data_IF_331064802369
#
_entry.id   IF_331064802369
#
_cell.length_a   1.000
_cell.length_b   1.000
_cell.length_c   1.000
_cell.angle_alpha   90.00
_cell.angle_beta   90.00
_cell.angle_gamma   90.00
#
_symmetry.space_group_name_H-M   'P 1'
#
loop_
_entity.id
_entity.type
_entity.pdbx_description
1 polymer ?
#
# COMPACT_ATOMS: atom_id res chain seq x y z
N UNK A 1 -21.97 -48.03 10.17
CA UNK A 1 -22.33 -47.60 9.19
C UNK A 1 -21.85 -45.59 9.10
N UNK A 2 -20.55 -45.14 9.19
CA UNK A 2 -20.91 -44.12 9.73
C UNK A 2 -19.98 -43.31 8.37
N UNK A 3 -20.61 -42.57 7.78
CA UNK A 3 -21.12 -41.85 6.49
C UNK A 3 -20.07 -40.37 6.99
N UNK A 4 -18.89 -40.22 6.58
CA UNK A 4 -18.02 -39.18 6.65
C UNK A 4 -18.93 -37.54 6.09
N UNK A 5 -19.11 -36.27 6.97
CA UNK A 5 -19.18 -35.74 5.85
C UNK A 5 -17.45 -34.99 5.59
N UNK A 6 -17.56 -35.39 3.86
CA UNK A 6 -16.67 -34.24 3.20
C UNK A 6 -16.55 -33.00 3.37
N UNK A 7 -15.92 -32.05 4.35
CA UNK A 7 -15.97 -30.60 4.00
C UNK A 7 -15.34 -30.10 3.19
N UNK A 8 -16.30 -29.13 1.85
CA UNK A 8 -15.84 -29.02 0.96
C UNK A 8 -14.65 -27.88 1.11
N UNK A 9 -14.03 -28.04 0.54
CA UNK A 9 -12.72 -27.23 0.66
C UNK A 9 -13.46 -25.65 0.15
N UNK A 10 -13.89 -24.44 0.89
CA UNK A 10 -14.25 -23.66 0.51
C UNK A 10 -12.96 -22.88 -0.44
N UNK A 11 -13.49 -22.30 -1.55
CA UNK A 11 -12.90 -21.37 -2.66
C UNK A 11 -12.43 -20.56 -2.02
N UNK A 12 -10.65 -20.48 -2.22
CA UNK A 12 -9.67 -19.53 -1.46
C UNK A 12 -9.96 -18.16 -2.27
N UNK A 13 -10.63 -17.16 -1.69
CA UNK A 13 -11.37 -15.73 -2.80
C UNK A 13 -9.51 -15.46 -2.25
N UNK A 14 -9.78 -15.28 -3.71
CA UNK A 14 -8.36 -14.33 -3.73
C UNK A 14 -8.53 -12.62 -3.82
N UNK A 15 -7.89 -11.81 -3.40
CA UNK A 15 -7.85 -10.37 -4.07
C UNK A 15 -7.82 -10.17 -5.42
N UNK A 16 -8.20 -9.50 -5.71
CA UNK A 16 -8.38 -9.36 -7.27
C UNK A 16 -8.61 -7.55 -7.73
N UNK A 17 -8.72 -6.70 -6.62
CA UNK A 17 -8.59 -5.41 -6.59
C UNK A 17 -7.80 -4.42 -5.35
N UNK A 18 -7.33 -3.57 -6.80
CA UNK A 18 -6.48 -1.98 -5.60
C UNK A 18 -7.23 -1.38 -5.77
N UNK A 19 -7.18 -0.18 -4.90
CA UNK A 19 -7.15 1.15 -4.49
C UNK A 19 -5.99 2.24 -5.06
N UNK A 20 -6.22 2.66 -6.43
CA UNK A 20 -5.41 4.02 -7.01
C UNK A 20 -5.91 5.64 -6.94
N UNK A 21 -4.79 5.55 -6.55
CA UNK A 21 -5.16 7.49 -6.17
C UNK A 21 -4.25 8.46 -7.49
N UNK A 22 -5.36 9.29 -7.82
CA UNK A 22 -4.84 10.00 -8.98
C UNK A 22 -5.21 11.42 -8.54
N UNK A 23 -4.18 12.45 -8.63
CA UNK A 23 -4.24 13.85 -8.79
C UNK A 23 -5.70 14.29 -10.07
N UNK A 24 -6.58 15.24 -9.24
CA UNK A 24 -7.23 15.52 -10.41
C UNK A 24 -6.59 17.07 -10.40
N UNK A 25 -6.64 17.69 -12.17
CA UNK A 25 -5.97 18.67 -12.35
C UNK A 25 -6.87 19.36 -12.57
N UNK A 26 -8.41 19.26 -12.70
CA UNK A 26 -9.59 19.84 -12.81
C UNK A 26 -10.03 20.46 -11.79
N UNK A 27 -10.22 20.16 -10.96
CA UNK A 27 -10.46 20.61 -9.01
C UNK A 27 -9.91 20.65 -7.79
N UNK A 28 -8.53 20.22 -8.03
CA UNK A 28 -7.38 20.55 -7.03
C UNK A 28 -8.10 19.40 -5.94
N UNK A 29 -8.16 18.44 -6.24
CA UNK A 29 -8.70 16.83 -5.40
C UNK A 29 -7.87 15.52 -5.37
N UNK A 30 -7.94 14.81 -5.05
CA UNK A 30 -7.56 13.25 -5.29
C UNK A 30 -8.48 12.32 -5.66
N UNK A 31 -8.94 11.72 -6.39
CA UNK A 31 -9.90 10.49 -7.07
C UNK A 31 -9.28 9.37 -6.76
N UNK A 32 -10.14 8.43 -6.40
CA UNK A 32 -9.36 7.08 -5.77
C UNK A 32 -10.62 6.39 -6.61
N UNK A 33 -9.87 5.56 -7.20
CA UNK A 33 -10.35 4.23 -7.95
C UNK A 33 -10.13 2.94 -7.68
N UNK A 34 -10.94 2.33 -7.90
CA UNK A 34 -11.13 1.10 -7.51
C UNK A 34 -10.98 -0.26 -8.70
N UNK A 35 -9.51 -0.15 -9.34
CA UNK A 35 -9.22 -1.19 -10.34
C UNK A 35 -9.45 -2.92 -10.29
N UNK A 36 -10.02 -3.32 -11.35
CA UNK A 36 -9.87 -5.24 -10.99
C UNK A 36 -8.98 -5.60 -11.83
N UNK A 37 -7.93 -5.81 -11.28
CA UNK A 37 -6.73 -6.47 -11.70
C UNK A 37 -7.16 -8.22 -12.54
N UNK A 38 -7.98 -8.59 -12.01
CA UNK A 38 -8.21 -10.05 -12.39
C UNK A 38 -7.60 -10.42 -13.43
N UNK A 39 -7.56 -9.90 -14.69
CA UNK A 39 -7.40 -9.59 -16.24
C UNK A 39 -6.27 -10.36 -16.62
N UNK A 40 -5.58 -9.19 -15.57
CA UNK A 40 -3.71 -9.94 -15.90
C UNK A 40 -3.18 -11.18 -15.26
N UNK A 41 -3.80 -11.73 -14.84
CA UNK A 41 -3.57 -12.96 -14.09
C UNK A 41 -3.99 -13.76 -15.28
N UNK A 42 -5.09 -13.46 -16.24
CA UNK A 42 -5.14 -14.75 -16.83
C UNK A 42 -3.93 -15.08 -17.69
N UNK A 43 -4.05 -16.20 -18.59
CA UNK A 43 -3.24 -17.22 -19.38
C UNK A 43 -3.20 -16.29 -20.12
N UNK A 44 -1.94 -16.06 -20.89
CA UNK A 44 -1.65 -14.60 -22.01
C UNK A 44 -1.83 -15.85 -23.10
N UNK A 45 -2.11 -15.15 -24.30
CA UNK A 45 -2.48 -16.13 -25.79
C UNK A 45 -0.76 -16.45 -25.94
N UNK A 46 -0.69 -17.37 -26.94
CA UNK A 46 0.37 -18.17 -27.28
C UNK A 46 1.29 -17.25 -28.13
N UNK A 47 2.52 -17.78 -27.86
CA UNK A 47 4.04 -16.69 -28.26
C UNK A 47 4.04 -16.05 -29.64
N UNK A 48 3.33 -16.18 -30.54
CA UNK A 48 4.01 -15.68 -32.00
C UNK A 48 2.80 -14.76 -32.04
N UNK A 49 2.53 -13.54 -31.49
CA UNK A 49 2.78 -12.51 -31.56
C UNK A 49 3.94 -11.42 -30.80
N UNK A 50 4.26 -10.60 -31.56
CA UNK A 50 5.69 -9.54 -31.14
C UNK A 50 4.64 -8.55 -29.98
N UNK A 51 5.22 -7.89 -29.28
CA UNK A 51 4.30 -7.24 -28.19
C UNK A 51 4.06 -6.56 -28.11
N UNK A 52 3.55 -5.95 -29.13
CA UNK A 52 2.72 -4.62 -28.95
C UNK A 52 2.50 -3.82 -27.77
N UNK A 53 3.34 -2.60 -27.64
CA UNK A 53 2.57 -2.27 -26.52
C UNK A 53 1.13 -1.51 -26.41
N UNK A 54 0.23 -2.46 -26.29
CA UNK A 54 -1.39 -2.51 -26.38
C UNK A 54 -1.63 -1.65 -25.10
N UNK A 55 -1.62 -0.41 -25.05
CA UNK A 55 -2.41 0.65 -24.43
C UNK A 55 -4.36 0.25 -24.90
N UNK A 56 -4.33 -0.98 -24.18
CA UNK A 56 -5.65 -1.51 -23.60
C UNK A 56 -6.83 -0.56 -23.74
N UNK A 57 -7.43 0.33 -25.27
CA UNK A 57 -8.39 1.46 -25.60
C UNK A 57 -9.89 1.18 -24.31
N UNK A 58 -9.59 -0.24 -24.09
CA UNK A 58 -10.89 -0.62 -23.47
C UNK A 58 -10.85 0.12 -22.05
N UNK A 59 -9.56 0.46 -21.11
CA UNK A 59 -8.94 0.38 -19.67
C UNK A 59 -9.37 1.96 -19.72
N UNK A 60 -9.47 2.48 -20.46
CA UNK A 60 -9.93 4.03 -20.56
C UNK A 60 -11.48 4.36 -20.05
N UNK A 61 -12.56 3.23 -20.29
CA UNK A 61 -13.90 3.61 -20.52
C UNK A 61 -14.55 4.17 -19.77
N UNK A 62 -14.07 3.36 -18.43
CA UNK A 62 -15.47 2.79 -17.35
C UNK A 62 -14.77 3.12 -16.32
N UNK A 63 -13.62 3.72 -15.98
CA UNK A 63 -12.77 3.90 -14.79
C UNK A 63 -13.57 5.13 -14.14
N UNK A 64 -14.55 4.89 -13.08
CA UNK A 64 -15.46 5.90 -12.14
C UNK A 64 -14.80 5.58 -11.08
N UNK A 65 -14.39 6.84 -10.41
CA UNK A 65 -13.90 6.95 -9.30
C UNK A 65 -14.99 6.86 -7.78
N UNK A 66 -14.72 5.71 -7.04
CA UNK A 66 -15.11 5.46 -6.19
C UNK A 66 -15.41 6.60 -5.00
N UNK A 67 -14.40 7.37 -4.95
CA UNK A 67 -14.54 8.79 -3.71
C UNK A 67 -13.70 9.80 -4.54
N UNK A 68 -14.16 11.27 -3.99
CA UNK A 68 -13.10 12.24 -4.48
C UNK A 68 -12.94 13.02 -3.01
N UNK A 69 -11.80 13.18 -2.86
CA UNK A 69 -11.44 14.15 -1.43
C UNK A 69 -10.74 14.69 -2.27
N UNK A 70 -11.51 15.98 -1.83
CA UNK A 70 -11.44 17.50 -2.12
C UNK A 70 -10.42 18.15 -1.27
N UNK A 71 -9.12 18.62 -2.27
CA UNK A 71 -8.13 19.32 -1.47
C UNK A 71 -8.41 20.56 -0.80
N UNK A 72 -7.75 21.20 0.32
CA UNK A 72 -8.38 22.63 1.00
C UNK A 72 -7.52 23.49 0.39
N UNK A 73 -6.37 23.12 -0.47
CA UNK A 73 -5.02 24.13 -1.42
C UNK A 73 -4.36 22.85 -2.01
N UNK A 74 -3.59 23.60 -3.21
CA UNK A 74 -2.89 23.40 -4.01
C UNK A 74 -1.59 22.66 -3.71
N UNK A 75 -1.21 22.71 -2.62
CA UNK A 75 0.03 22.32 -1.90
C UNK A 75 -0.28 20.69 -1.00
N UNK A 76 -1.95 20.73 -0.62
CA UNK A 76 -2.29 19.75 -0.03
C UNK A 76 -1.87 18.04 -0.70
N UNK A 77 -1.19 17.61 0.65
CA UNK A 77 -0.26 16.30 0.16
C UNK A 77 -1.03 15.10 1.29
N UNK A 78 -1.66 14.33 0.91
CA UNK A 78 -2.48 13.10 1.23
C UNK A 78 -2.02 12.10 0.77
N UNK A 79 -1.70 11.16 2.35
CA UNK A 79 -1.39 9.48 1.90
C UNK A 79 -3.01 8.72 1.89
N UNK A 80 -2.92 7.64 1.53
CA UNK A 80 -4.11 7.12 1.17
C UNK A 80 -3.95 5.73 1.79
N UNK A 81 -4.62 4.43 2.41
CA UNK A 81 -4.85 3.30 2.54
C UNK A 81 -6.46 2.81 2.95
N UNK A 82 -6.57 1.73 2.22
CA UNK A 82 -7.81 1.38 2.44
C UNK A 82 -7.47 -0.25 3.45
N UNK A 83 -8.55 -0.32 4.02
CA UNK A 83 -8.81 -1.41 5.07
C UNK A 83 -8.94 -3.08 4.49
N UNK A 84 -8.69 -3.88 4.91
CA UNK A 84 -8.24 -4.83 4.84
C UNK A 84 -9.58 -5.79 3.85
N UNK A 85 -10.85 -5.43 4.44
CA UNK A 85 -12.11 -5.51 3.53
C UNK A 85 -12.53 -4.72 2.34
N UNK A 86 -11.59 -3.40 1.94
CA UNK A 86 -11.68 -2.40 1.19
C UNK A 86 -13.10 -1.88 1.56
N UNK A 87 -13.48 -1.42 2.59
CA UNK A 87 -14.81 -0.31 2.32
C UNK A 87 -14.68 0.35 3.24
N UNK A 88 -13.41 0.75 3.83
CA UNK A 88 -12.66 2.36 4.60
C UNK A 88 -11.57 2.08 3.19
N UNK A 89 -11.77 3.41 3.40
CA UNK A 89 -10.41 3.93 2.85
C UNK A 89 -10.28 5.25 3.47
N UNK A 90 -9.33 5.79 4.31
CA UNK A 90 -8.84 6.52 4.96
C UNK A 90 -7.54 7.72 4.28
N UNK A 91 -7.63 8.99 4.17
CA UNK A 91 -6.46 9.76 3.42
C UNK A 91 -6.62 10.67 4.64
N UNK A 92 -5.30 11.18 5.24
CA UNK A 92 -4.58 11.62 5.64
C UNK A 92 -3.83 12.31 5.20
N UNK A 93 -3.27 14.22 5.71
CA UNK A 93 -2.57 15.11 5.19
C UNK A 93 -1.13 15.02 5.97
N UNK A 94 -0.04 14.85 5.23
CA UNK A 94 0.97 14.84 5.74
C UNK A 94 1.81 15.61 5.54
N UNK A 95 1.50 16.96 5.30
CA UNK A 95 2.05 18.23 4.88
C UNK A 95 1.89 19.35 5.73
N UNK A 96 0.80 19.79 6.06
CA UNK A 96 0.08 21.08 7.50
C UNK A 96 -0.44 20.25 8.22
N UNK A 97 -1.87 20.19 8.21
CA UNK A 97 -2.37 20.27 8.78
C UNK A 97 -3.06 19.19 9.57
N UNK A 98 -2.33 17.96 9.45
CA UNK A 98 -2.96 16.63 9.54
C UNK A 98 -4.49 16.18 9.75
N UNK A 99 -5.00 16.89 8.69
CA UNK A 99 -6.45 16.73 8.29
C UNK A 99 -6.68 15.14 7.64
N UNK A 100 -7.35 15.16 8.21
CA UNK A 100 -8.18 12.95 8.04
C UNK A 100 -9.21 13.25 7.25
N UNK A 101 -10.02 12.54 6.26
CA UNK A 101 -10.77 12.18 5.59
C UNK A 101 -11.16 10.43 5.33
N UNK A 102 -12.41 10.23 5.79
CA UNK A 102 -12.71 8.76 6.06
C UNK A 102 -14.01 8.61 5.02
N UNK A 103 -13.38 7.95 3.93
CA UNK A 103 -14.72 6.85 2.98
C UNK A 103 -15.23 5.51 3.85
N UNK A 104 -16.34 5.60 3.82
CA UNK A 104 -17.32 4.67 4.24
C UNK A 104 -17.70 4.11 3.16
N UNK A 105 -17.91 3.01 2.75
CA UNK A 105 -18.70 2.22 1.38
C UNK A 105 -19.79 2.06 2.28
N UNK A 106 -19.69 1.65 3.60
CA UNK A 106 -21.10 0.94 4.07
C UNK A 106 -22.19 2.58 4.26
N UNK A 107 -21.75 3.95 4.85
CA UNK A 107 -22.41 5.26 4.43
C UNK A 107 -22.79 5.88 3.61
N UNK A 108 -21.60 5.09 1.90
CA UNK A 108 -21.99 5.39 0.72
C UNK A 108 -21.15 7.57 0.57
N UNK A 109 -20.49 7.26 1.53
CA UNK A 109 -20.01 8.86 1.43
C UNK A 109 -18.29 9.44 1.92
N UNK A 110 -17.83 10.19 1.64
CA UNK A 110 -16.63 10.83 2.24
C UNK A 110 -16.88 11.88 3.78
N UNK A 111 -16.63 11.48 4.55
CA UNK A 111 -16.25 11.80 5.83
C UNK A 111 -15.52 12.85 6.70
N UNK A 112 -15.26 13.95 7.38
CA UNK A 112 -14.41 14.31 8.09
C UNK A 112 -13.70 13.53 8.99
N UNK A 113 -12.64 13.32 9.20
CA UNK A 113 -11.75 12.31 10.41
C UNK A 113 -11.32 13.07 11.73
N UNK A 114 -11.15 12.46 12.28
CA UNK A 114 -10.40 13.38 13.46
C UNK A 114 -8.90 13.91 12.94
N UNK A 115 -8.15 14.80 13.48
CA UNK A 115 -7.27 15.62 12.78
C UNK A 115 -6.03 14.49 14.04
N UNK A 116 -4.52 14.14 13.09
CA UNK A 116 -3.62 13.99 13.37
C UNK A 116 -3.12 14.48 14.12
N UNK A 117 -2.24 14.11 15.65
CA UNK A 117 -1.82 15.27 16.66
C UNK A 117 0.07 15.23 15.67
N UNK A 118 0.61 14.67 15.32
CA UNK A 118 1.50 15.31 14.88
C UNK A 118 1.62 14.83 13.14
N UNK A 119 2.40 15.80 12.06
CA UNK A 119 1.93 15.30 10.94
C UNK A 119 3.63 14.53 10.27
N UNK A 120 3.00 13.76 9.66
CA UNK A 120 4.67 12.68 9.44
C UNK A 120 4.89 12.62 7.99
N UNK A 121 6.23 13.62 7.90
CA UNK A 121 6.54 13.28 6.71
C UNK A 121 6.49 12.42 5.69
N UNK A 122 6.02 12.42 4.34
CA UNK A 122 6.37 11.10 3.70
C UNK A 122 5.37 10.22 4.33
N UNK A 123 4.02 10.43 4.78
CA UNK A 123 3.08 9.56 5.63
C UNK A 123 3.21 8.07 5.06
N UNK A 124 3.32 7.04 5.81
CA UNK A 124 3.37 5.07 5.31
C UNK A 124 2.15 4.96 6.48
N UNK A 125 0.86 5.17 5.64
CA UNK A 125 -0.65 5.10 6.31
C UNK A 125 -0.81 3.22 6.23
N UNK A 126 -0.97 2.68 7.11
CA UNK A 126 -0.85 1.07 7.12
C UNK A 126 -2.06 0.60 8.04
N UNK A 127 -3.08 -0.13 7.03
CA UNK A 127 -4.24 -0.66 7.50
C UNK A 127 -3.82 -1.80 8.41
N UNK A 128 -4.17 -1.89 9.68
CA UNK A 128 -3.72 -3.49 10.82
C UNK A 128 -5.38 -4.55 9.96
N UNK A 129 -6.52 -3.88 10.33
CA UNK A 129 -7.43 -4.17 10.28
C UNK A 129 -8.38 -3.54 9.69
N UNK A 130 -10.12 -3.54 9.61
CA UNK A 130 -11.16 -2.40 9.08
C UNK A 130 -11.20 -1.62 10.51
N UNK A 131 -10.84 -1.41 11.19
CA UNK A 131 -11.54 -0.58 12.21
C UNK A 131 -9.65 0.04 12.76
N UNK A 132 -8.56 -0.19 12.39
CA UNK A 132 -7.16 0.39 12.89
C UNK A 132 -6.14 0.91 11.31
N UNK A 133 -5.71 2.06 11.54
CA UNK A 133 -5.14 2.30 10.77
C UNK A 133 -3.67 2.43 11.86
N UNK A 134 -2.23 1.99 11.21
CA UNK A 134 -0.85 2.49 11.96
C UNK A 134 -0.30 3.58 11.10
N UNK A 135 0.38 4.77 11.75
CA UNK A 135 0.87 5.67 10.90
C UNK A 135 2.22 6.18 11.25
N UNK A 136 3.14 6.61 10.49
CA UNK A 136 4.21 6.72 10.53
C UNK A 136 4.88 7.45 9.39
N UNK A 137 5.86 8.02 9.59
CA UNK A 137 6.57 9.02 8.81
C UNK A 137 7.79 7.91 8.02
N UNK A 138 8.24 7.88 6.68
CA UNK A 138 9.23 7.72 5.90
C UNK A 138 10.52 8.84 6.71
N UNK A 139 10.13 9.45 6.86
CA UNK A 139 11.47 10.83 7.51
C UNK A 139 11.29 11.66 9.06
N UNK A 140 11.34 10.62 9.68
CA UNK A 140 10.54 11.61 11.07
C UNK A 140 11.21 12.46 11.72
N UNK A 141 12.40 12.83 11.39
CA UNK A 141 13.34 14.25 12.00
C UNK A 141 12.22 15.06 11.40
N UNK A 142 11.69 14.89 10.04
CA UNK A 142 11.07 15.96 9.48
C UNK A 142 9.41 16.47 10.51
N UNK A 143 8.77 15.47 11.03
CA UNK A 143 7.37 15.90 11.69
C UNK A 143 7.67 16.83 12.18
N UNK A 144 6.24 17.22 12.62
CA UNK A 144 5.81 18.43 13.53
C UNK A 144 4.12 18.34 13.97
N UNK A 145 4.39 18.84 15.13
CA UNK A 145 5.31 19.53 15.40
C UNK A 145 6.52 19.16 16.37
N UNK A 146 7.92 19.98 16.29
CA UNK A 146 8.74 18.46 17.02
C UNK A 146 8.57 18.43 18.20
N UNK A 147 9.03 17.10 18.90
CA UNK A 147 8.55 16.43 19.91
C UNK A 147 7.32 16.12 19.80
N UNK A 148 6.43 15.82 18.86
CA UNK A 148 5.12 15.75 18.91
C UNK A 148 4.85 13.58 18.35
N UNK A 149 3.99 13.01 18.77
CA UNK A 149 4.40 11.56 18.71
C UNK A 149 4.80 11.08 17.23
N UNK A 150 5.70 9.91 17.56
CA UNK A 150 6.56 9.67 16.77
C UNK A 150 5.65 8.12 15.53
N UNK A 151 4.81 7.58 16.24
CA UNK A 151 4.04 6.74 16.10
C UNK A 151 2.14 6.91 16.42
N UNK A 152 1.62 7.08 15.75
CA UNK A 152 0.01 6.85 15.59
C UNK A 152 -0.74 5.74 15.22
N UNK A 153 -2.00 5.78 15.97
CA UNK A 153 -2.92 5.14 15.28
C UNK A 153 -4.20 5.77 15.42
N UNK A 154 -4.63 5.46 14.40
CA UNK A 154 -6.75 5.83 13.89
C UNK A 154 -7.15 4.93 14.37
N UNK A 155 -7.73 4.78 15.32
CA UNK A 155 -8.97 3.60 15.68
C UNK A 155 -10.13 4.06 16.05
N UNK A 156 -11.25 2.98 15.22
CA UNK A 156 -12.44 3.34 15.31
C UNK A 156 -12.91 2.74 16.55
N UNK A 157 -13.65 3.82 17.47
CA UNK A 157 -14.17 2.77 19.04
C UNK A 157 -15.74 2.84 18.79
N UNK A 158 -15.91 1.89 19.03
CA UNK A 158 -17.45 1.67 19.30
C UNK A 158 -17.89 2.25 20.17
N UNK A 159 -19.04 2.98 19.92
CA UNK A 159 -20.30 3.98 20.92
C UNK A 159 -20.99 3.42 21.11
N UNK A 160 -21.48 3.62 22.42
CA UNK A 160 -22.77 3.15 22.96
C UNK A 160 -23.90 3.76 22.03
N UNK A 161 -24.91 3.31 21.87
CA UNK A 161 -25.92 3.10 20.77
C UNK A 161 -25.52 2.63 19.82
N UNK A 162 -24.29 1.93 19.25
CA UNK A 162 -24.28 2.11 17.77
C UNK A 162 -23.79 2.73 17.16
N UNK A 163 -22.62 1.93 16.10
CA UNK A 163 -21.86 3.19 15.42
C UNK A 163 -20.62 2.98 15.83
N UNK A 164 -19.29 3.88 15.28
CA UNK A 164 -18.24 4.07 16.12
C UNK A 164 -17.54 5.39 15.96
N UNK A 165 -16.40 5.62 16.50
CA UNK A 165 -16.06 7.06 16.55
C UNK A 165 -14.41 6.93 16.13
N UNK A 166 -13.95 7.41 14.76
CA UNK A 166 -12.41 7.52 14.68
C UNK A 166 -11.78 8.14 15.31
N UNK A 167 -10.60 7.84 16.25
CA UNK A 167 -9.70 9.01 17.07
C UNK A 167 -8.22 8.64 16.95
N UNK A 168 -7.84 9.34 16.93
CA UNK A 168 -6.34 9.21 17.04
C UNK A 168 -5.55 9.11 18.25
N UNK A 169 -4.45 8.46 17.96
CA UNK A 169 -4.00 8.10 19.53
C UNK A 169 -2.32 7.95 19.05
N UNK A 170 -1.59 8.51 20.23
CA UNK A 170 -0.48 8.93 20.05
C UNK A 170 0.05 7.16 20.87
N UNK A 171 1.44 6.67 19.93
CA UNK A 171 1.54 5.23 20.17
C UNK A 171 3.13 5.19 21.32
N UNK A 172 3.20 4.32 22.46
CA UNK A 172 4.45 4.75 22.89
C UNK A 172 5.65 4.78 21.82
N UNK A 173 7.00 5.28 22.18
CA UNK A 173 8.57 4.68 21.77
C UNK A 173 9.10 3.69 21.60
N UNK A 174 9.31 2.57 20.51
CA UNK A 174 10.14 1.72 20.72
C UNK A 174 11.45 1.90 21.53
N UNK A 175 11.45 0.61 22.30
CA UNK A 175 12.52 0.72 23.06
C UNK A 175 14.10 0.76 23.02
N UNK A 176 15.00 1.03 23.73
CA UNK A 176 16.02 0.95 23.96
C UNK A 176 17.24 2.17 22.61
N UNK A 177 15.89 3.26 22.35
CA UNK A 177 16.37 4.19 21.58
C UNK A 177 16.00 5.92 22.55
N UNK A 178 17.22 6.52 22.76
CA UNK A 178 17.74 7.72 23.37
C UNK A 178 16.15 8.06 22.75
N UNK A 179 15.47 9.22 23.65
CA UNK A 179 14.54 10.31 23.67
C UNK A 179 14.72 11.17 22.79
N UNK A 180 14.07 11.24 21.80
CA UNK A 180 14.56 12.40 20.93
C UNK A 180 15.13 11.87 19.64
N UNK A 181 16.16 10.61 19.82
CA UNK A 181 16.85 10.08 18.38
C UNK A 181 15.53 9.03 17.83
N UNK A 182 14.71 10.15 16.89
CA UNK A 182 14.40 9.89 15.94
C UNK A 182 14.61 9.11 14.57
N UNK A 183 14.85 8.10 13.71
CA UNK A 183 15.30 7.43 12.54
C UNK A 183 14.14 6.79 11.93
N UNK A 184 14.51 7.03 10.64
CA UNK A 184 13.70 7.05 9.50
C UNK A 184 13.65 5.16 9.39
N UNK A 185 12.12 5.40 9.17
CA UNK A 185 11.48 4.21 8.84
C UNK A 185 11.77 3.52 7.16
N UNK A 186 12.48 2.45 7.35
CA UNK A 186 12.89 2.30 5.71
C UNK A 186 11.93 1.15 5.05
N UNK A 187 11.28 0.28 5.98
CA UNK A 187 10.60 -0.70 5.66
C UNK A 187 9.84 -1.13 6.45
N UNK A 188 8.73 -1.72 6.03
CA UNK A 188 7.45 -2.44 7.09
C UNK A 188 6.44 -3.61 6.54
N UNK A 189 5.99 -3.95 7.61
CA UNK A 189 4.97 -5.17 6.94
C UNK A 189 3.90 -5.02 8.11
N UNK A 190 2.82 -6.01 7.59
CA UNK A 190 1.52 -6.63 9.02
C UNK A 190 2.05 -7.59 8.72
N UNK A 191 1.68 -8.40 9.65
CA UNK A 191 1.50 -10.14 10.22
C UNK A 191 0.75 -10.42 11.29
N UNK A 192 -0.60 -10.72 11.38
CA UNK A 192 -1.54 -10.50 11.80
C UNK A 192 -2.26 -9.06 12.84
N UNK A 193 -1.91 -9.48 13.93
CA UNK A 193 -2.47 -8.22 15.21
C UNK A 193 -0.93 -7.12 15.13
N UNK A 194 0.27 -7.57 14.49
CA UNK A 194 1.70 -6.75 14.45
C UNK A 194 2.11 -5.67 13.22
N UNK A 195 2.61 -4.89 13.64
CA UNK A 195 3.51 -4.31 12.39
C UNK A 195 4.82 -4.05 12.89
N UNK A 196 5.42 -4.50 11.85
CA UNK A 196 6.66 -4.43 11.45
C UNK A 196 7.43 -3.47 11.28
N UNK A 197 8.77 -3.31 11.58
CA UNK A 197 9.11 -1.67 11.33
C UNK A 197 10.59 -1.99 11.01
N UNK A 198 11.26 -1.46 10.28
CA UNK A 198 12.60 -1.37 10.09
C UNK A 198 12.74 -0.08 10.08
N UNK A 199 13.99 0.43 11.57
CA UNK A 199 14.35 1.68 11.57
C UNK A 199 15.53 1.70 10.97
N UNK A 200 16.19 2.86 10.53
CA UNK A 200 17.49 3.14 9.85
C UNK A 200 18.25 2.93 11.00
N UNK A 201 19.75 1.89 11.16
CA UNK A 201 20.61 1.93 11.88
C UNK A 201 20.07 1.39 13.53
N UNK A 202 18.80 1.26 13.87
CA UNK A 202 18.22 0.46 15.43
C UNK A 202 18.17 -0.72 14.75
N UNK A 203 17.86 -1.40 13.60
CA UNK A 203 17.08 -2.53 13.70
C UNK A 203 16.10 -2.55 13.24
N UNK A 204 15.11 -3.75 13.65
CA UNK A 204 14.31 -4.03 13.45
C UNK A 204 12.88 -4.19 14.80
N UNK A 205 12.23 -3.64 14.80
CA UNK A 205 10.81 -3.59 15.39
C UNK A 205 9.83 -4.16 15.08
N UNK A 206 8.56 -5.06 15.95
CA UNK A 206 7.38 -5.14 16.43
C UNK A 206 6.23 -4.37 16.78
N UNK A 207 5.10 -3.68 16.74
CA UNK A 207 4.17 -3.38 17.74
C UNK A 207 3.14 -3.96 17.22
N UNK A 208 2.70 -4.55 18.71
CA UNK A 208 1.36 -5.36 18.67
C UNK A 208 -0.13 -4.47 19.34
N UNK A 209 -0.33 -4.47 18.10
CA UNK A 209 -2.00 -3.67 18.54
C UNK A 209 -2.64 -3.90 19.51
N UNK A 210 -2.68 -4.84 19.19
CA UNK A 210 -3.79 -5.55 20.55
C UNK A 210 -3.19 -5.45 21.96
N UNK A 211 -1.84 -5.38 21.85
CA UNK A 211 -1.12 -5.35 23.67
C UNK A 211 -0.54 -4.35 23.68
N UNK A 212 -1.19 -3.20 22.88
CA UNK A 212 0.07 -1.55 22.71
C UNK A 212 1.30 -1.67 23.27
N UNK A 213 2.17 -2.58 22.31
CA UNK A 213 3.26 -2.89 23.08
C UNK A 213 4.72 -3.23 21.79
N UNK A 214 5.74 -2.82 22.15
CA UNK A 214 6.74 -2.76 21.38
C UNK A 214 7.81 -3.87 21.59
N UNK A 215 8.31 -4.26 20.96
CA UNK A 215 9.61 -5.60 20.61
C UNK A 215 10.42 -5.22 19.59
N UNK A 216 12.12 -5.28 19.99
CA UNK A 216 13.24 -5.29 19.27
C UNK A 216 13.04 -6.84 18.50
N UNK A 217 13.18 -7.11 17.39
CA UNK A 217 13.00 -8.26 16.59
C UNK A 217 14.46 -8.99 16.27
N UNK A 218 15.60 -7.15 16.18
CA UNK A 218 16.70 -7.97 16.25
C UNK A 218 17.35 -6.54 15.78
N UNK A 219 18.89 -6.70 15.60
CA UNK A 219 19.79 -5.37 15.50
C UNK A 219 19.76 -5.16 13.76
N UNK A 220 18.86 -6.35 12.96
CA UNK A 220 19.46 -6.15 11.75
C UNK A 220 18.15 -5.42 11.26
N UNK A 221 18.60 -4.79 10.36
CA UNK A 221 17.29 -4.31 8.82
C UNK A 221 16.50 -5.07 8.35
N UNK A 222 15.63 -4.92 7.53
CA UNK A 222 15.07 -5.63 6.61
C UNK A 222 15.70 -5.30 5.15
N UNK A 223 15.74 -6.24 4.36
CA UNK A 223 16.68 -5.90 3.46
C UNK A 223 15.63 -5.23 1.75
N UNK A 224 14.64 -4.85 2.53
CA UNK A 224 13.64 -4.15 1.68
C UNK A 224 13.34 -2.77 1.99
N UNK A 225 12.73 -1.94 1.54
CA UNK A 225 12.56 -0.41 1.19
C UNK A 225 10.64 -0.26 1.23
N UNK A 226 9.97 0.83 1.81
CA UNK A 226 8.64 0.55 1.70
C UNK A 226 7.73 -0.34 2.48
N UNK A 227 6.67 -1.02 1.82
CA UNK A 227 5.82 -1.94 2.20
C UNK A 227 6.27 -3.38 1.65
N UNK A 228 6.61 -4.74 2.68
CA UNK A 228 6.05 -5.40 2.06
C UNK A 228 5.35 -6.68 3.09
N UNK A 229 5.27 -7.86 1.91
CA UNK A 229 4.27 -9.02 2.74
C UNK A 229 4.73 -10.12 2.72
N UNK A 230 4.25 -10.27 3.97
CA UNK A 230 5.22 -11.59 4.87
C UNK A 230 4.13 -12.44 4.09
N UNK A 231 4.48 -13.66 3.87
CA UNK A 231 3.41 -14.97 3.08
C UNK A 231 4.38 -16.44 4.06
N UNK A 232 3.44 -16.70 5.09
CA UNK A 232 4.01 -17.50 5.71
C UNK A 232 4.14 -19.13 5.03
N UNK A 233 4.88 -20.24 5.24
CA UNK A 233 4.47 -21.04 4.76
C UNK A 233 4.64 -21.12 3.23
N UNK A 234 5.30 -20.49 2.68
CA UNK A 234 4.84 -19.99 0.77
C UNK A 234 5.62 -21.18 0.52
N UNK A 235 6.51 -22.03 0.85
CA UNK A 235 7.21 -22.66 0.16
C UNK A 235 7.01 -24.14 0.47
N UNK A 236 5.88 -24.34 1.37
CA UNK A 236 5.43 -25.36 2.10
C UNK A 236 6.39 -26.43 2.73
N UNK A 237 7.42 -25.40 3.38
CA UNK A 237 8.37 -26.02 4.35
C UNK A 237 8.47 -25.58 5.73
N UNK A 238 7.18 -24.07 5.97
CA UNK A 238 7.12 -24.01 7.42
C UNK A 238 8.04 -22.51 7.42
N UNK A 239 8.45 -22.62 6.24
CA UNK A 239 9.06 -21.04 6.07
C UNK A 239 8.65 -20.50 5.61
N UNK A 240 9.20 -18.53 6.54
CA UNK A 240 8.47 -17.21 6.40
C UNK A 240 9.27 -16.54 5.36
N UNK A 241 8.58 -16.14 4.33
CA UNK A 241 9.23 -15.46 3.30
C UNK A 241 8.11 -14.43 3.31
N UNK A 242 9.30 -13.19 3.17
CA UNK A 242 8.80 -11.52 2.96
C UNK A 242 8.66 -11.21 1.61
N UNK A 243 8.34 -10.99 0.92
CA UNK A 243 8.35 -10.27 -0.85
C UNK A 243 7.66 -8.46 -0.77
N UNK A 244 9.12 -8.02 -1.34
CA UNK A 244 8.72 -6.81 -1.48
C UNK A 244 10.11 -6.02 -2.56
N UNK A 245 10.32 -4.61 -2.05
CA UNK A 245 11.27 -3.89 -3.51
C UNK A 245 12.77 -4.05 -2.55
N UNK A 246 13.27 -4.35 -2.75
CA UNK A 246 14.71 -4.64 -2.28
C UNK A 246 15.35 -3.47 -2.45
N UNK A 247 16.33 -3.13 -0.98
CA UNK A 247 16.76 -1.81 -0.21
C UNK A 247 17.90 -1.16 -0.71
N UNK A 248 18.53 -2.15 -1.44
CA UNK A 248 19.98 -1.83 -2.24
C UNK A 248 20.04 -0.48 -3.26
N UNK A 249 20.94 0.10 -2.74
CA UNK A 249 21.03 0.97 -4.28
C UNK A 249 21.18 0.46 -5.53
N UNK A 250 20.48 0.95 -5.89
CA UNK A 250 20.49 0.73 -7.79
C UNK A 250 19.57 -0.85 -8.19
N UNK A 251 19.35 -1.46 -7.20
CA UNK A 251 18.74 -3.02 -7.34
C UNK A 251 17.02 -2.85 -6.48
N UNK A 252 16.29 -2.02 -7.34
CA UNK A 252 15.05 -1.71 -6.68
C UNK A 252 14.33 -2.29 -7.25
N UNK A 253 14.62 -4.12 -7.02
CA UNK A 253 13.72 -5.22 -7.77
C UNK A 253 12.71 -5.83 -7.05
N UNK A 254 11.27 -6.73 -7.46
CA UNK A 254 11.26 -7.30 -6.64
C UNK A 254 12.12 -8.08 -5.88
N UNK A 255 11.62 -8.85 -5.00
CA UNK A 255 12.48 -9.96 -3.93
C UNK A 255 11.76 -10.30 -3.10
N UNK A 256 12.66 -11.83 -2.74
CA UNK A 256 11.26 -12.44 -1.53
C UNK A 256 12.73 -12.65 -0.47
N UNK A 257 12.50 -12.22 0.77
CA UNK A 257 13.80 -12.31 1.53
C UNK A 257 13.23 -13.51 2.40
N UNK A 258 14.26 -14.55 3.26
CA UNK A 258 14.00 -15.65 4.08
C UNK A 258 14.07 -14.70 5.36
N UNK A 259 12.72 -14.74 6.02
CA UNK A 259 12.78 -14.08 7.67
C UNK A 259 13.29 -15.15 8.72
N UNK A 260 13.28 -16.30 8.01
CA UNK A 260 13.61 -17.52 9.49
C UNK A 260 15.22 -17.44 9.28
N UNK A 261 16.47 -16.65 7.99
CA UNK A 261 17.62 -16.64 8.20
C UNK A 261 17.90 -15.18 9.28
N UNK A 262 19.32 -15.86 9.63
CA UNK A 262 19.73 -14.87 11.38
C UNK A 262 21.14 -13.79 10.25
N UNK A 263 20.65 -12.96 10.31
CA UNK A 263 20.20 -11.78 9.72
C UNK A 263 19.13 -12.14 8.27
N UNK A 264 18.14 -11.54 8.67
CA UNK A 264 17.22 -12.36 7.58
C UNK A 264 17.65 -11.65 6.19
N UNK A 265 17.47 -12.50 4.90
CA UNK A 265 18.53 -12.26 4.05
C UNK A 265 17.26 -12.75 2.59
N UNK A 266 18.04 -11.81 1.35
CA UNK A 266 17.14 -11.90 0.20
C UNK A 266 17.63 -13.12 -0.19
N UNK A 267 16.86 -14.14 -0.76
CA UNK A 267 16.74 -15.57 -1.16
C UNK A 267 17.00 -15.60 -2.86
N UNK A 268 16.06 -14.35 -3.67
CA UNK A 268 15.73 -14.09 -4.94
C UNK A 268 15.88 -12.69 -5.15
N UNK A 269 15.82 -11.85 -6.44
CA UNK A 269 15.31 -10.99 -6.60
C UNK A 269 15.05 -11.21 -8.28
N UNK A 270 14.04 -10.58 -8.83
CA UNK A 270 13.67 -10.52 -9.85
C UNK A 270 13.79 -9.02 -10.56
N UNK A 271 14.49 -8.38 -11.13
CA UNK A 271 14.65 -7.05 -12.13
C UNK A 271 13.27 -7.14 -13.39
N UNK A 272 13.08 -8.03 -13.71
CA UNK A 272 12.10 -8.29 -14.59
C UNK A 272 10.62 -8.00 -14.22
N UNK A 273 10.35 -8.27 -13.33
CA UNK A 273 8.61 -7.71 -12.75
C UNK A 273 8.62 -6.00 -12.67
N UNK A 274 10.17 -5.52 -12.50
CA UNK A 274 9.86 -3.83 -12.78
C UNK A 274 8.53 -3.46 -14.09
N UNK A 275 7.73 -2.44 -13.62
CA UNK A 275 7.07 -2.50 -14.74
C UNK A 275 7.24 -1.09 -15.53
N UNK A 276 8.08 -1.64 -17.08
CA UNK A 276 8.85 -0.95 -17.87
C UNK A 276 7.93 -0.03 -19.09
N UNK A 277 6.72 -0.80 -19.01
CA UNK A 277 5.54 -0.14 -19.85
C UNK A 277 5.33 1.30 -20.51
N UNK A 278 5.08 2.04 -18.77
CA UNK A 278 4.63 3.02 -19.12
C UNK A 278 6.35 4.35 -19.53
N UNK A 279 7.46 3.34 -19.57
CA UNK A 279 8.79 4.14 -19.91
C UNK A 279 9.00 4.16 -21.06
N UNK A 280 8.55 2.90 -21.49
CA UNK A 280 8.36 2.45 -23.12
C UNK A 280 7.25 3.49 -23.96
N UNK A 281 6.14 3.69 -23.39
CA UNK A 281 4.97 4.94 -23.61
C UNK A 281 5.90 5.80 -23.69
N UNK A 282 6.69 6.63 -22.79
CA UNK A 282 7.74 7.57 -22.63
C UNK A 282 6.92 8.82 -21.46
N UNK A 283 5.97 7.96 -20.79
CA UNK A 283 5.76 8.50 -20.17
C UNK A 283 6.79 9.02 -18.50
N UNK A 284 6.96 9.84 -17.72
CA UNK A 284 8.27 10.41 -16.55
C UNK A 284 7.26 9.43 -15.41
N UNK A 285 7.84 9.27 -14.82
CA UNK A 285 8.06 8.53 -13.50
C UNK A 285 7.87 9.68 -12.30
N UNK A 286 7.03 9.31 -11.50
CA UNK A 286 6.39 10.07 -10.53
C UNK A 286 7.34 9.97 -9.15
N UNK A 287 7.05 8.36 -8.47
CA UNK A 287 7.62 7.69 -7.86
C UNK A 287 8.75 6.95 -7.84
N UNK A 288 9.57 6.86 -7.21
CA UNK A 288 11.35 6.47 -7.25
C UNK A 288 11.10 4.85 -6.57
N UNK A 289 9.62 4.78 -6.41
CA UNK A 289 9.78 3.17 -5.56
C UNK A 289 8.93 2.51 -6.06
N UNK A 290 8.90 1.25 -6.72
CA UNK A 290 7.66 0.35 -7.26
C UNK A 290 6.91 0.43 -5.34
N UNK A 291 5.43 0.29 -5.96
CA UNK A 291 4.47 -0.93 -5.02
C UNK A 291 4.10 -1.98 -4.99
N UNK A 292 4.04 -2.41 -3.94
CA UNK A 292 3.92 -4.11 -4.17
C UNK A 292 2.20 -4.58 -3.79
N UNK A 293 1.48 -5.36 -4.01
CA UNK A 293 0.00 -5.67 -4.01
C UNK A 293 0.36 -7.07 -4.19
N UNK A 294 -0.04 -7.97 -3.02
CA UNK A 294 -0.21 -9.43 -2.98
C UNK A 294 -1.83 -9.79 -3.15
N UNK A 295 -2.54 -10.65 -3.88
CA UNK A 295 -3.31 -11.37 -4.60
C UNK A 295 -3.44 -12.36 -3.71
N UNK A 296 -2.60 -13.21 -3.30
CA UNK A 296 -2.84 -14.57 -2.67
C UNK A 296 -2.22 -15.91 -3.98
N UNK A 297 -1.73 -16.56 -3.36
CA UNK A 297 -1.50 -18.25 -3.90
C UNK A 297 -0.49 -17.58 -5.17
N UNK A 298 0.51 -16.88 -4.32
CA UNK A 298 1.74 -16.62 -5.42
C UNK A 298 1.84 -15.40 -6.33
N UNK A 299 0.37 -14.90 -6.45
CA UNK A 299 0.29 -13.54 -7.52
C UNK A 299 0.73 -12.48 -6.37
N UNK A 300 1.46 -11.97 -7.03
CA UNK A 300 1.89 -10.14 -7.25
C UNK A 300 1.55 -8.93 -8.28
N UNK A 301 1.59 -8.14 -7.57
CA UNK A 301 1.08 -7.08 -8.77
C UNK A 301 2.11 -5.99 -8.44
N UNK A 302 3.29 -5.52 -8.79
CA UNK A 302 3.82 -4.19 -8.86
C UNK A 302 3.31 -3.46 -9.47
N UNK A 303 3.11 -2.03 -8.81
CA UNK A 303 2.97 -0.81 -9.43
C UNK A 303 3.80 0.40 -9.29
N UNK A 304 3.66 1.68 -10.51
CA UNK A 304 4.41 2.24 -10.33
C UNK A 304 3.22 3.61 -10.78
N UNK A 305 3.33 4.79 -10.04
CA UNK A 305 2.93 6.30 -10.57
C UNK A 305 3.21 6.52 -11.24
N UNK A 306 3.41 6.98 -12.61
CA UNK A 306 3.86 8.13 -13.61
C UNK A 306 3.34 9.22 -13.86
N UNK A 307 3.53 10.12 -15.14
CA UNK A 307 2.80 11.40 -15.22
C UNK A 307 2.83 11.24 -16.78
N UNK A 308 1.83 11.73 -17.45
CA UNK A 308 2.11 12.61 -18.92
C UNK A 308 3.38 13.62 -18.84
N UNK A 309 3.66 13.93 -19.98
CA UNK A 309 4.97 15.17 -20.74
C UNK A 309 3.55 16.24 -20.16
N UNK A 310 4.25 17.75 -20.18
CA UNK A 310 3.03 18.83 -20.78
C UNK A 310 2.95 19.70 -19.63
N UNK A 311 2.31 20.85 -19.77
CA UNK A 311 1.54 21.63 -18.68
C UNK A 311 0.68 21.32 -17.59
N UNK A 312 -0.52 20.14 -18.62
CA UNK A 312 -1.50 19.40 -18.24
C UNK A 312 -1.40 17.72 -17.95
N UNK A 313 -0.46 17.87 -16.45
CA UNK A 313 0.25 16.12 -15.74
C UNK A 313 -1.05 15.76 -15.80
N UNK A 314 -1.40 14.71 -16.21
CA UNK A 314 -2.25 13.16 -15.66
C UNK A 314 -1.13 12.61 -15.13
N UNK A 315 -1.85 11.97 -14.09
CA UNK A 315 -2.01 10.46 -13.29
C UNK A 315 -2.05 9.43 -14.49
N UNK A 316 -0.41 8.22 -14.30
CA UNK A 316 -0.70 7.31 -15.38
C UNK A 316 0.41 6.20 -14.25
N UNK A 317 -0.92 5.30 -14.13
CA UNK A 317 -0.53 4.30 -13.38
C UNK A 317 -0.31 2.91 -14.35
N UNK A 318 0.99 2.18 -14.02
CA UNK A 318 1.14 0.98 -14.68
C UNK A 318 1.72 -0.19 -13.76
N UNK A 319 1.21 -1.44 -14.22
CA UNK A 319 0.83 -2.52 -13.36
C UNK A 319 2.02 -3.45 -14.23
N UNK A 320 2.66 -4.56 -13.64
CA UNK A 320 3.20 -5.70 -13.90
C UNK A 320 2.53 -6.74 -13.03
N UNK A 321 1.86 -7.60 -13.76
CA UNK A 321 1.50 -9.04 -13.00
C UNK A 321 2.55 -10.02 -13.03
N UNK A 322 2.65 -11.11 -11.76
CA UNK A 322 3.43 -11.65 -11.87
C UNK A 322 3.05 -13.18 -10.79
N UNK A 323 3.39 -13.85 -10.84
CA UNK A 323 3.16 -15.10 -9.91
C UNK A 323 4.48 -16.03 -9.62
N UNK A 324 4.74 -15.92 -8.20
CA UNK A 324 5.67 -17.04 -8.11
C UNK A 324 5.51 -18.23 -7.43
N UNK A 325 5.85 -19.33 -7.97
CA UNK A 325 5.55 -20.76 -7.88
C UNK A 325 6.46 -21.24 -6.34
N UNK A 326 6.17 -22.52 -5.48
CA UNK A 326 7.18 -22.79 -4.40
C UNK A 326 8.54 -22.75 -4.86
N UNK A 327 9.05 -23.04 -5.95
CA UNK A 327 10.39 -23.19 -6.29
C UNK A 327 11.01 -21.82 -6.69
N UNK A 328 10.15 -20.63 -6.15
CA UNK A 328 11.08 -19.30 -6.46
C UNK A 328 10.98 -19.00 -7.67
N UNK A 329 10.58 -19.66 -8.94
CA UNK A 329 10.12 -19.49 -10.28
C UNK A 329 9.30 -18.55 -10.40
N UNK A 330 9.76 -17.21 -11.48
CA UNK A 330 8.70 -15.96 -11.59
C UNK A 330 8.02 -16.41 -13.20
N UNK A 331 6.61 -16.56 -12.88
CA UNK A 331 6.36 -16.17 -14.30
C UNK A 331 5.74 -14.92 -14.67
N UNK A 332 6.28 -14.31 -15.64
CA UNK A 332 5.64 -13.03 -15.92
C UNK A 332 4.17 -13.30 -16.45
N UNK A 333 3.09 -12.48 -16.27
CA UNK A 333 1.64 -12.42 -16.40
C UNK A 333 1.65 -10.94 -17.86
N UNK A 334 0.47 -10.66 -17.77
CA UNK A 334 0.28 -9.04 -18.19
C UNK A 334 0.75 -8.19 -17.74
N UNK A 335 0.99 -7.23 -18.47
CA UNK A 335 1.27 -5.46 -17.78
C UNK A 335 0.44 -4.48 -18.67
N UNK A 336 -0.03 -3.90 -17.66
CA UNK A 336 -1.06 -3.10 -18.02
C UNK A 336 -0.96 -1.24 -17.58
N UNK A 337 -1.36 -0.52 -18.52
CA UNK A 337 -0.92 0.99 -18.24
C UNK A 337 -2.70 1.83 -18.01
N UNK A 338 -2.79 2.63 -17.32
CA UNK A 338 -3.84 3.18 -17.16
C UNK A 338 -3.96 4.41 -16.83
N UNK A 339 -4.41 5.42 -17.80
CA UNK A 339 -4.50 6.73 -17.87
C UNK A 339 -5.44 7.33 -16.80
N UNK A 340 -5.23 7.76 -15.89
CA UNK A 340 -6.16 7.96 -14.97
C UNK A 340 -7.19 9.36 -15.24
N UNK A 341 -8.93 9.14 -15.22
CA UNK A 341 -9.59 10.08 -15.30
C UNK A 341 -9.46 11.66 -14.63
N UNK A 342 -9.77 12.42 -15.36
CA UNK A 342 -10.36 13.29 -14.58
C UNK A 342 -11.80 13.76 -13.68
N UNK A 343 -12.15 14.58 -13.24
CA UNK A 343 -13.39 14.82 -13.32
C UNK A 343 -13.73 15.39 -14.82
N UNK A 344 -15.21 15.23 -14.96
CA UNK A 344 -15.74 16.15 -15.89
C UNK A 344 -16.47 17.22 -15.00
N UNK A 345 -16.44 18.09 -15.48
CA UNK A 345 -16.91 19.81 -14.98
C UNK A 345 -18.57 19.88 -15.05
N UNK A 346 -18.75 19.11 -13.54
CA UNK A 346 -20.18 18.82 -13.58
C UNK A 346 -20.27 17.99 -11.73
N UNK A 347 -20.47 18.71 -10.91
CA UNK A 347 -20.94 18.39 -9.23
C UNK A 347 -21.99 17.21 -9.50
N UNK A 348 -21.92 16.85 -8.33
CA UNK A 348 -22.96 17.32 -7.39
C UNK A 348 -22.57 17.52 -6.13
N UNK A 349 -22.73 18.41 -5.35
CA UNK A 349 -22.72 18.16 -3.67
C UNK A 349 -21.72 18.89 -3.05
N UNK A 350 -21.46 19.84 -2.40
CA UNK A 350 -21.19 20.28 -1.37
C UNK A 350 -21.20 20.07 -0.33
N UNK A 351 -20.35 19.30 0.04
CA UNK A 351 -20.17 18.57 1.48
C UNK A 351 -18.74 18.66 2.12
N UNK A 352 -18.01 19.74 2.49
CA UNK A 352 -17.27 19.93 3.76
C UNK A 352 -15.58 19.42 3.17
#
# INVERSE_FOLDING_TARGET
>A
MSTGRSISAGKLRHRTRVFVVAQDSGEVGNLVFKINLKHLFSPSPSPSQPEGVEVEPHAQAQLEAVACFKQVDQFESMAFAASASGDVIVAANYADSGRTLIYDAAAGGVSPGPEMRSVKQHLFLVPVGDRMFFAMSAYSRLDFPRGGPWFEALQQRPLPGGGGRWAWSALPDPPGIARGRREDVRAYFVAGARVWISLHLQGTYSFDTARQRWRKEGAWELPVEGRAFLVPDFLGSGRRLLFGICSSWGNRHFCAVDMDARPPAILRSWPEARPTVARAAGYVGCSFLPEVSYFGGGRFCISMTNQTKGENRRSVVSFKAVEVTAELQLIERRSSLYLMPQSSRGSPADVI
#
